data_IF_080564142943
#
_entry.id   IF_080564142943
#
_cell.length_a   1.000
_cell.length_b   1.000
_cell.length_c   1.000
_cell.angle_alpha   90.00
_cell.angle_beta   90.00
_cell.angle_gamma   90.00
#
_symmetry.space_group_name_H-M   'P 1'
#
loop_
_entity.id
_entity.type
_entity.pdbx_description
1 polymer ?
#
# COMPACT_ATOMS: atom_id res chain seq x y z
N UNK A 1 5.24 -11.29 -8.90
CA UNK A 1 4.65 -11.37 -7.26
C UNK A 1 4.78 -11.90 -6.51
N UNK A 2 4.86 -12.03 -5.07
CA UNK A 2 5.50 -12.71 -4.08
C UNK A 2 3.96 -13.71 -3.28
N UNK A 3 3.91 -14.76 -3.89
CA UNK A 3 2.33 -15.55 -3.35
C UNK A 3 2.22 -16.15 -2.21
N UNK A 4 3.75 -16.31 -1.43
CA UNK A 4 3.57 -17.37 -0.70
C UNK A 4 5.55 -16.59 0.02
N UNK A 5 5.36 -16.96 1.44
CA UNK A 5 6.53 -16.05 2.18
C UNK A 5 7.05 -17.38 3.38
N UNK A 6 7.86 -17.46 3.37
CA UNK A 6 8.38 -18.55 4.23
C UNK A 6 8.78 -17.30 5.57
N UNK A 7 7.62 -17.75 6.40
CA UNK A 7 7.79 -16.47 7.49
C UNK A 7 8.80 -16.66 8.61
N UNK A 8 9.26 -17.86 8.40
CA UNK A 8 10.60 -18.66 9.00
C UNK A 8 11.83 -17.41 9.10
N UNK A 9 12.11 -16.77 7.79
CA UNK A 9 13.67 -16.12 7.87
C UNK A 9 13.18 -14.90 7.91
N UNK A 10 12.25 -13.48 7.52
CA UNK A 10 12.32 -12.37 7.77
C UNK A 10 12.72 -11.77 9.29
N UNK A 11 13.67 -11.27 9.55
CA UNK A 11 14.19 -10.93 10.98
C UNK A 11 13.88 -9.19 10.55
N UNK A 12 12.82 -8.86 11.40
CA UNK A 12 13.03 -7.00 11.64
C UNK A 12 13.15 -6.81 12.80
N UNK A 13 14.89 -6.28 12.60
CA UNK A 13 15.87 -5.98 13.96
C UNK A 13 15.39 -4.35 14.66
N UNK A 14 14.70 -3.53 14.24
CA UNK A 14 14.80 -2.83 14.57
C UNK A 14 12.88 -2.30 14.18
N UNK A 15 12.55 -2.18 15.42
CA UNK A 15 11.49 -2.19 16.25
C UNK A 15 10.94 -1.19 17.46
N UNK A 16 10.31 0.27 16.86
CA UNK A 16 10.05 0.57 18.05
C UNK A 16 8.86 0.02 19.25
N UNK A 17 9.18 0.46 20.55
CA UNK A 17 8.05 -0.28 21.53
C UNK A 17 7.95 -1.48 21.28
N UNK A 18 8.66 -2.79 21.24
CA UNK A 18 9.49 -3.78 21.56
C UNK A 18 10.21 -4.05 22.08
N UNK A 19 10.93 -3.74 23.28
CA UNK A 19 11.28 -3.93 24.53
C UNK A 19 12.75 -4.55 24.04
N UNK A 20 13.59 -3.42 22.72
CA UNK A 20 14.76 -4.12 22.44
C UNK A 20 14.66 -5.21 21.48
N UNK A 21 13.96 -6.25 21.58
CA UNK A 21 13.72 -7.31 21.16
C UNK A 21 13.48 -7.27 19.70
N UNK A 22 14.24 -8.06 18.83
CA UNK A 22 14.05 -7.83 17.48
C UNK A 22 12.77 -8.81 16.81
N UNK A 23 11.81 -8.87 15.91
CA UNK A 23 10.96 -9.39 15.98
C UNK A 23 10.55 -10.48 14.79
N UNK A 24 9.97 -11.63 14.32
CA UNK A 24 10.67 -12.48 13.04
C UNK A 24 9.04 -12.36 12.33
N UNK A 25 8.62 -12.59 11.70
CA UNK A 25 7.23 -13.00 10.84
C UNK A 25 6.85 -14.52 11.14
N UNK A 26 7.50 -15.43 11.73
CA UNK A 26 7.00 -16.85 12.19
C UNK A 26 6.71 -16.52 13.47
N UNK A 27 7.05 -15.70 14.23
CA UNK A 27 6.11 -15.18 15.31
C UNK A 27 4.76 -14.86 15.26
N UNK A 28 4.17 -14.58 14.56
CA UNK A 28 2.45 -14.44 14.05
C UNK A 28 2.27 -15.63 13.03
N UNK A 29 2.65 -16.54 13.24
CA UNK A 29 2.19 -17.91 12.81
C UNK A 29 0.35 -18.27 13.60
N UNK A 30 -0.46 -18.87 12.72
CA UNK A 30 -1.66 -18.96 12.99
C UNK A 30 -2.63 -17.83 13.55
N UNK A 31 -1.66 -16.56 12.91
CA UNK A 31 -2.64 -15.46 13.17
C UNK A 31 -2.76 -14.74 11.73
N UNK A 32 -3.80 -14.03 11.38
CA UNK A 32 -4.04 -13.22 10.39
C UNK A 32 -2.86 -12.13 10.57
N UNK A 33 -2.16 -11.69 10.25
CA UNK A 33 -0.91 -10.59 9.96
C UNK A 33 -1.48 -9.67 8.66
N UNK A 34 -1.84 -8.67 8.87
CA UNK A 34 -1.73 -7.21 8.04
C UNK A 34 -0.52 -6.29 8.45
N UNK A 35 0.46 -6.10 7.56
CA UNK A 35 1.69 -5.32 6.81
C UNK A 35 0.95 -3.80 6.80
N UNK A 36 0.74 -3.27 7.67
CA UNK A 36 0.44 -1.35 7.16
C UNK A 36 1.47 -0.88 7.17
N UNK A 37 1.73 -0.32 5.61
CA UNK A 37 3.04 0.63 5.71
C UNK A 37 2.37 2.01 4.95
N UNK A 38 3.13 2.59 6.34
CA UNK A 38 3.04 4.26 6.48
C UNK A 38 4.44 5.21 6.64
N UNK A 39 3.75 6.54 6.73
CA UNK A 39 4.80 7.26 6.86
C UNK A 39 4.08 8.52 7.56
N UNK A 40 5.21 9.20 7.76
CA UNK A 40 4.82 10.64 8.93
C UNK A 40 4.01 11.12 7.79
N UNK A 41 4.69 11.39 6.31
CA UNK A 41 3.19 11.91 5.63
C UNK A 41 2.11 11.37 5.07
N UNK A 42 1.71 9.97 5.52
CA UNK A 42 0.61 9.52 5.09
C UNK A 42 -0.47 9.94 6.14
N UNK A 43 -1.41 11.16 5.84
CA UNK A 43 -2.22 11.78 6.38
C UNK A 43 -3.72 10.24 6.34
N UNK A 44 -3.87 9.78 5.28
CA UNK A 44 -5.21 8.76 5.36
C UNK A 44 -4.38 7.47 6.71
N UNK A 45 -3.42 7.21 6.36
CA UNK A 45 -2.68 6.04 7.61
C UNK A 45 -2.85 6.41 8.62
N UNK A 46 -2.51 7.29 9.44
CA UNK A 46 -2.73 8.20 10.72
C UNK A 46 -3.96 8.44 11.33
N UNK A 47 -4.89 9.10 10.44
CA UNK A 47 -6.24 8.88 10.43
C UNK A 47 -6.89 7.30 10.83
N UNK A 48 -6.61 6.05 10.16
CA UNK A 48 -6.78 4.90 10.40
C UNK A 48 -6.08 4.21 11.52
N UNK A 49 -5.63 4.90 12.07
CA UNK A 49 -4.62 3.78 13.21
C UNK A 49 -5.67 3.73 14.48
N UNK A 50 -6.53 4.54 14.61
CA UNK A 50 -7.44 4.58 15.93
C UNK A 50 -8.73 3.22 15.79
N UNK A 51 -8.89 3.07 14.53
CA UNK A 51 -9.69 1.84 14.04
C UNK A 51 -9.17 1.06 13.70
N UNK A 52 -7.94 1.13 13.46
CA UNK A 52 -7.09 -0.20 13.35
C UNK A 52 -6.69 -1.05 14.98
N UNK A 53 -6.44 -0.23 15.68
CA UNK A 53 -6.35 0.00 17.39
C UNK A 53 -7.58 -0.72 17.61
N UNK A 54 -8.87 -0.27 17.58
CA UNK A 54 -9.92 -1.10 17.90
C UNK A 54 -10.63 -2.39 17.58
N UNK A 55 -9.84 -2.53 16.03
CA UNK A 55 -10.16 -4.00 15.42
C UNK A 55 -9.48 -4.55 16.14
N UNK A 56 -7.91 -4.62 15.81
CA UNK A 56 -7.07 -5.63 17.19
C UNK A 56 -7.63 -6.15 18.45
N UNK A 57 -8.00 -5.32 19.15
CA UNK A 57 -9.09 -5.33 20.10
C UNK A 57 -10.21 -6.06 20.20
N UNK A 58 -10.91 -5.96 19.26
CA UNK A 58 -11.62 -6.58 18.65
C UNK A 58 -11.61 -8.09 18.50
N UNK A 59 -10.56 -8.50 17.27
CA UNK A 59 -9.80 -9.71 17.25
C UNK A 59 -8.80 -10.44 18.13
N UNK A 60 -8.89 -10.47 19.38
CA UNK A 60 -7.04 -10.50 20.63
C UNK A 60 -7.46 -11.91 19.75
N UNK A 61 -5.72 -12.61 19.64
CA UNK A 61 -5.34 -13.73 19.77
C UNK A 61 -5.50 -14.09 18.20
N UNK A 62 -6.25 -13.63 17.04
CA UNK A 62 -6.77 -13.69 15.84
C UNK A 62 -6.00 -13.02 14.80
N UNK A 63 -6.19 -11.75 15.37
CA UNK A 63 -5.66 -10.57 14.62
C UNK A 63 -4.42 -9.86 14.91
N UNK A 64 -2.84 -9.74 13.96
CA UNK A 64 -1.76 -8.67 14.31
C UNK A 64 -2.11 -7.62 13.33
N UNK A 65 -1.62 -6.38 13.31
CA UNK A 65 -1.68 -5.30 12.64
C UNK A 65 -0.25 -4.57 12.95
N UNK A 66 0.60 -5.03 11.88
CA UNK A 66 1.98 -4.57 12.40
C UNK A 66 2.17 -3.25 11.40
N UNK A 67 2.79 -2.04 11.86
CA UNK A 67 3.10 -0.50 11.20
C UNK A 67 4.24 -1.34 10.54
N UNK A 68 4.73 -0.82 9.50
CA UNK A 68 5.89 -0.61 9.10
C UNK A 68 6.11 0.53 8.18
N UNK A 69 7.38 1.17 8.54
CA UNK A 69 7.92 2.09 7.93
C UNK A 69 9.60 1.96 7.39
N UNK A 70 9.56 2.93 6.46
CA UNK A 70 11.16 3.02 5.82
C UNK A 70 11.69 4.17 6.64
N UNK A 71 10.98 4.88 7.21
CA UNK A 71 11.51 5.98 8.37
C UNK A 71 12.28 6.10 9.12
N UNK A 72 13.32 6.37 9.65
CA UNK A 72 14.34 6.16 10.64
C UNK A 72 13.71 6.33 11.93
N UNK A 73 13.69 5.55 13.39
CA UNK A 73 13.53 5.39 14.40
C UNK A 73 13.47 6.56 14.97
N UNK A 74 14.15 7.76 14.95
CA UNK A 74 14.41 8.69 15.76
C UNK A 74 13.19 9.62 14.95
N UNK A 75 13.38 9.82 13.80
CA UNK A 75 11.82 10.68 12.78
C UNK A 75 10.71 9.95 13.44
N UNK A 76 10.67 8.81 13.47
CA UNK A 76 9.08 8.36 14.11
C UNK A 76 9.04 8.81 15.65
N UNK A 77 9.77 8.36 16.61
CA UNK A 77 9.83 9.39 18.06
C UNK A 77 9.57 10.53 17.81
N UNK A 78 10.63 11.34 17.40
CA UNK A 78 10.26 12.66 16.99
C UNK A 78 8.35 13.34 16.37
N UNK A 79 8.35 12.81 15.60
CA UNK A 79 6.60 12.43 15.34
C UNK A 79 5.69 12.15 16.19
N UNK A 80 6.03 11.08 16.76
CA UNK A 80 4.66 10.93 17.71
C UNK A 80 4.53 12.02 18.66
N UNK A 81 5.74 12.59 19.31
CA UNK A 81 5.50 13.63 20.09
C UNK A 81 4.89 14.31 19.57
N UNK A 82 4.66 14.80 18.64
CA UNK A 82 4.32 16.10 18.04
C UNK A 82 3.02 16.73 17.35
N UNK A 83 2.49 14.97 16.88
CA UNK A 83 1.46 14.39 16.16
C UNK A 83 0.12 14.45 17.31
N UNK A 84 -0.98 15.21 16.87
CA UNK A 84 -1.84 15.03 18.22
C UNK A 84 -2.60 14.08 18.32
N UNK A 85 -2.41 13.05 16.94
CA UNK A 85 -3.15 11.17 17.25
C UNK A 85 -2.05 10.60 18.20
N UNK A 86 -0.69 10.74 18.02
CA UNK A 86 0.31 9.97 18.02
C UNK A 86 0.77 10.02 19.58
N UNK A 87 0.39 11.46 20.38
CA UNK A 87 1.67 11.89 21.00
C UNK A 87 1.75 11.05 22.24
N UNK A 88 0.12 10.49 22.71
CA UNK A 88 -0.13 10.05 23.92
C UNK A 88 -0.17 8.32 23.34
N UNK A 89 -0.14 7.97 22.23
CA UNK A 89 -0.21 6.33 22.24
C UNK A 89 1.45 5.86 21.83
N UNK A 90 2.05 4.59 22.48
CA UNK A 90 2.99 4.42 22.09
C UNK A 90 2.49 2.87 21.19
N UNK A 91 2.55 2.84 20.31
CA UNK A 91 2.35 1.49 19.36
C UNK A 91 3.89 0.62 18.60
N UNK A 92 3.69 -0.29 19.00
CA UNK A 92 5.03 -1.05 18.07
C UNK A 92 5.13 -0.78 16.41
N UNK A 93 6.03 -0.76 15.91
CA UNK A 93 6.22 -0.59 14.79
C UNK A 93 7.58 -0.22 14.32
N UNK A 94 7.94 -1.33 13.09
CA UNK A 94 8.98 -1.35 12.44
C UNK A 94 9.39 0.13 11.97
N UNK A 95 10.93 0.28 11.93
CA UNK A 95 11.83 1.37 11.63
C UNK A 95 12.18 1.12 10.63
N UNK A 96 12.85 2.01 9.66
CA UNK A 96 13.68 1.90 9.32
C UNK A 96 13.63 0.92 8.16
N UNK A 97 12.69 0.09 7.68
CA UNK A 97 12.71 -0.93 6.97
C UNK A 97 13.50 -0.89 5.60
N UNK A 98 13.34 -2.05 4.92
CA UNK A 98 14.04 -2.15 3.60
C UNK A 98 13.92 -3.65 3.07
N UNK A 99 13.36 -3.98 4.60
CA UNK A 99 13.02 -5.98 4.02
C UNK A 99 11.80 -6.25 3.45
N UNK A 100 10.62 -5.41 4.45
CA UNK A 100 9.47 -5.44 3.92
C UNK A 100 8.98 -4.51 2.46
N UNK A 101 9.21 -3.59 1.96
CA UNK A 101 9.61 -2.55 1.25
C UNK A 101 10.30 -3.13 0.10
N UNK A 102 11.10 -4.31 -0.44
CA UNK A 102 11.27 -5.05 -1.14
C UNK A 102 10.43 -6.25 -1.78
N UNK A 103 10.66 -6.48 -0.25
CA UNK A 103 9.15 -7.87 -0.65
C UNK A 103 8.20 -7.74 -1.57
N UNK A 104 7.57 -6.35 -0.87
CA UNK A 104 5.87 -5.62 -1.25
C UNK A 104 6.19 -4.39 -1.50
N UNK A 105 6.86 -4.10 -3.00
CA UNK A 105 6.98 -3.33 -3.81
C UNK A 105 5.82 -2.22 -3.84
N UNK A 106 5.51 -1.07 -3.70
CA UNK A 106 4.23 -0.01 -3.24
C UNK A 106 4.73 1.40 -3.71
N UNK A 107 3.85 2.34 -4.33
CA UNK A 107 4.07 3.54 -4.29
C UNK A 107 3.42 4.08 -3.71
N UNK A 108 2.04 4.11 -3.50
CA UNK A 108 1.05 4.59 -2.59
C UNK A 108 1.22 4.32 -1.61
N UNK A 109 0.48 5.38 -0.49
CA UNK A 109 0.19 4.85 1.12
C UNK A 109 -0.99 5.49 1.34
N UNK A 110 -2.05 4.57 1.77
CA UNK A 110 -1.16 3.47 2.75
C UNK A 110 -1.63 2.46 1.81
N UNK A 111 -0.47 1.08 2.32
CA UNK A 111 -1.06 -0.05 1.95
C UNK A 111 -0.59 -1.42 2.55
N UNK A 112 -1.48 -1.89 2.35
CA UNK A 112 -2.11 -3.25 3.50
C UNK A 112 -1.75 -4.69 3.17
N UNK A 113 -0.57 -5.17 3.62
CA UNK A 113 -0.64 -6.48 2.91
C UNK A 113 -0.78 -7.39 4.34
N UNK A 114 -1.88 -8.45 3.25
CA UNK A 114 -2.80 -9.68 4.09
C UNK A 114 -2.00 -10.65 4.25
N UNK A 115 -1.63 -11.31 5.29
CA UNK A 115 -0.83 -12.79 5.28
C UNK A 115 -1.89 -13.28 6.04
N UNK A 116 -1.86 -14.96 5.33
CA UNK A 116 -2.85 -15.79 6.48
C UNK A 116 -1.70 -16.39 7.92
N UNK A 117 -2.36 -17.22 8.82
CA UNK A 117 -1.29 -18.17 9.45
C UNK A 117 -0.35 -19.01 9.18
N UNK A 118 -0.51 -19.18 7.46
CA UNK A 118 0.93 -20.03 6.88
C UNK A 118 1.46 -19.40 6.45
N UNK A 119 1.33 -18.01 6.28
CA UNK A 119 2.41 -17.49 5.67
C UNK A 119 2.01 -17.15 4.07
N UNK A 120 0.81 -17.76 3.67
CA UNK A 120 0.34 -17.12 2.43
C UNK A 120 -0.04 -15.97 2.25
N UNK A 121 0.31 -14.93 1.72
CA UNK A 121 -0.19 -13.55 1.05
C UNK A 121 -1.52 -13.74 0.15
N UNK A 122 -2.71 -13.09 0.75
CA UNK A 122 -3.63 -13.04 0.49
C UNK A 122 -4.06 -11.78 -0.63
N UNK A 123 -3.48 -10.80 -0.54
CA UNK A 123 -3.15 -9.94 -1.70
C UNK A 123 -2.93 -8.19 -0.16
N UNK A 124 -3.28 -7.76 -1.33
CA UNK A 124 -3.06 -6.08 -1.05
C UNK A 124 -4.64 -5.01 -1.25
N UNK A 125 -4.45 -4.04 0.24
CA UNK A 125 -5.58 -3.22 -0.02
C UNK A 125 -5.57 -1.45 0.50
N UNK A 126 -6.09 -1.06 0.58
CA UNK A 126 -6.08 0.69 1.28
C UNK A 126 -6.29 -0.10 2.85
N UNK A 127 -5.98 1.18 3.96
CA UNK A 127 -6.77 0.72 5.33
C UNK A 127 -8.18 1.08 5.30
N UNK A 128 -8.55 1.67 4.43
CA UNK A 128 -10.27 1.53 4.88
C UNK A 128 -10.60 0.43 4.39
N UNK A 129 -9.95 -0.91 3.58
CA UNK A 129 -10.53 -1.66 3.52
C UNK A 129 -10.21 -2.57 4.84
N UNK A 130 -9.87 -2.36 5.30
CA UNK A 130 -9.80 -3.27 6.52
C UNK A 130 -11.14 -3.36 7.80
N UNK A 131 -11.58 -3.81 7.66
CA UNK A 131 -13.04 -3.64 8.33
C UNK A 131 -13.53 -5.23 8.87
N UNK A 132 -14.25 -5.40 10.21
CA UNK A 132 -14.96 -6.42 11.04
C UNK A 132 -15.10 -7.31 9.69
N UNK A 133 -16.09 -7.18 8.61
CA UNK A 133 -16.47 -7.97 7.62
C UNK A 133 -15.16 -8.50 6.77
N UNK A 134 -14.18 -7.96 6.29
CA UNK A 134 -13.36 -8.34 5.35
C UNK A 134 -11.90 -8.76 6.29
N UNK A 135 -11.63 -8.53 7.75
CA UNK A 135 -11.17 -9.74 8.59
C UNK A 135 -11.94 -11.18 8.90
N UNK A 136 -13.45 -10.79 9.34
CA UNK A 136 -14.12 -12.36 9.49
C UNK A 136 -14.04 -13.40 8.11
N UNK A 137 -14.38 -12.74 7.01
CA UNK A 137 -13.53 -13.68 5.76
C UNK A 137 -12.50 -13.75 5.85
N UNK A 138 -11.56 -13.45 5.53
CA UNK A 138 -10.07 -13.41 5.89
C UNK A 138 -9.51 -14.40 6.79
N UNK A 139 -10.17 -14.84 8.12
CA UNK A 139 -10.03 -15.57 8.64
C UNK A 139 -11.01 -16.66 8.58
N UNK A 140 -11.70 -16.51 8.32
CA UNK A 140 -12.56 -17.91 7.59
C UNK A 140 -12.09 -18.53 6.06
N UNK A 141 -10.63 -18.27 5.97
CA UNK A 141 -10.04 -18.43 4.66
C UNK A 141 -11.15 -18.68 3.21
N UNK A 142 -11.99 -17.73 3.09
CA UNK A 142 -12.69 -17.46 2.14
C UNK A 142 -12.03 -17.05 1.31
N UNK A 143 -11.18 -16.25 1.24
CA UNK A 143 -10.38 -15.42 0.99
C UNK A 143 -10.31 -13.75 1.14
N UNK A 144 -9.79 -12.69 0.47
CA UNK A 144 -10.29 -10.92 1.17
C UNK A 144 -11.56 -11.07 -0.13
N UNK A 145 -12.90 -10.45 0.96
CA UNK A 145 -13.76 -9.81 0.43
C UNK A 145 -13.33 -8.40 0.01
N UNK A 146 -12.37 -7.74 -0.42
CA UNK A 146 -12.58 -6.11 -1.12
C UNK A 146 -11.35 -6.51 -2.41
N UNK A 147 -12.10 -5.42 -3.10
CA UNK A 147 -11.20 -4.86 -4.34
C UNK A 147 -9.67 -5.10 -3.59
N UNK A 148 -8.44 -5.71 -5.00
CA UNK A 148 -7.05 -5.54 -4.24
C UNK A 148 -6.72 -3.93 -4.65
N UNK A 149 -5.77 -3.50 -4.23
CA UNK A 149 -5.53 -2.16 -4.40
C UNK A 149 -4.11 -2.96 -5.48
N UNK A 150 -3.68 -1.91 -6.60
CA UNK A 150 -2.65 -2.39 -7.75
C UNK A 150 -2.14 -0.99 -7.62
N UNK A 151 -0.24 -1.30 -7.33
CA UNK A 151 0.03 0.22 -7.72
C UNK A 151 0.95 0.11 -9.26
N UNK A 152 0.78 0.62 -9.49
CA UNK A 152 1.88 0.67 -10.85
C UNK A 152 2.95 1.43 -10.63
N UNK A 153 3.82 0.51 -10.45
CA UNK A 153 5.26 0.53 -10.08
C UNK A 153 6.52 1.10 -11.08
N UNK A 154 5.86 1.59 -12.95
CA UNK A 154 7.15 1.85 -13.64
C UNK A 154 6.41 3.45 -13.98
N UNK A 155 5.12 3.41 -13.35
CA UNK A 155 4.95 5.21 -14.20
C UNK A 155 6.13 6.30 -13.94
N UNK A 156 6.07 6.97 -14.17
CA UNK A 156 7.15 8.01 -14.09
C UNK A 156 6.44 9.30 -14.32
N UNK A 157 6.63 10.16 -13.27
CA UNK A 157 5.90 11.88 -12.89
C UNK A 157 6.44 12.87 -13.48
N UNK A 158 7.72 12.42 -13.98
CA UNK A 158 8.44 13.09 -14.71
C UNK A 158 8.62 13.07 -15.94
N UNK A 159 7.39 12.18 -16.70
CA UNK A 159 7.34 11.91 -17.80
C UNK A 159 5.61 12.30 -18.39
N UNK A 160 5.56 12.66 -19.59
CA UNK A 160 4.03 12.76 -19.62
C UNK A 160 3.23 11.55 -19.57
N UNK A 161 2.34 11.33 -19.10
CA UNK A 161 1.40 10.34 -19.19
C UNK A 161 0.89 9.64 -20.04
N UNK A 162 0.71 8.35 -20.64
CA UNK A 162 0.42 8.08 -21.87
C UNK A 162 1.37 7.87 -23.03
N UNK A 163 2.80 8.41 -22.86
CA UNK A 163 3.92 8.52 -23.85
C UNK A 163 5.08 7.47 -23.26
N UNK A 164 5.16 6.64 -24.32
CA UNK A 164 5.48 5.66 -24.73
C UNK A 164 6.05 4.69 -23.14
N UNK A 165 4.33 4.39 -23.33
CA UNK A 165 3.58 3.59 -22.23
C UNK A 165 3.76 3.86 -20.59
N UNK A 166 4.38 5.29 -20.42
CA UNK A 166 4.21 6.11 -19.25
C UNK A 166 3.21 5.98 -18.33
N UNK A 167 2.68 5.29 -17.32
CA UNK A 167 1.36 4.96 -16.96
C UNK A 167 0.23 4.25 -17.43
N UNK A 168 0.10 3.86 -18.55
CA UNK A 168 -0.18 3.00 -19.74
C UNK A 168 -0.41 2.95 -21.43
N UNK A 169 -0.61 2.05 -22.07
CA UNK A 169 -0.29 2.64 -23.43
C UNK A 169 -0.71 3.93 -24.30
N UNK A 170 -0.21 4.37 -24.95
CA UNK A 170 -0.36 5.95 -25.48
C UNK A 170 -1.40 5.86 -26.28
N UNK A 171 -2.44 5.21 -26.62
CA UNK A 171 -3.69 5.03 -26.72
C UNK A 171 -4.73 4.58 -25.64
N UNK A 172 -4.08 5.22 -24.51
CA UNK A 172 -5.23 4.83 -23.44
C UNK A 172 -6.42 6.20 -22.88
N UNK A 173 -6.07 7.23 -24.07
CA UNK A 173 -6.70 8.20 -23.82
C UNK A 173 -8.29 8.25 -24.20
N UNK A 174 -8.93 8.36 -23.33
CA UNK A 174 -10.94 9.20 -24.21
C UNK A 174 -10.74 10.08 -25.11
N UNK A 175 -10.37 11.17 -24.61
CA UNK A 175 -9.70 12.47 -25.25
C UNK A 175 -8.75 13.49 -24.98
N UNK A 176 -8.26 13.52 -25.65
CA UNK A 176 -6.37 14.34 -25.62
C UNK A 176 -6.55 15.91 -26.47
N UNK A 177 -6.10 16.92 -25.60
CA UNK A 177 -6.03 17.98 -26.32
C UNK A 177 -3.97 18.15 -26.54
N UNK A 178 -3.90 18.60 -27.64
CA UNK A 178 -2.27 18.48 -27.89
C UNK A 178 -2.06 19.70 -28.80
N UNK A 179 -0.65 20.56 -27.70
CA UNK A 179 -0.35 21.96 -28.53
C UNK A 179 0.60 21.41 -28.78
N UNK A 180 1.38 22.00 -30.12
CA UNK A 180 2.51 22.09 -30.47
C UNK A 180 3.11 23.50 -31.43
N UNK A 181 4.41 23.57 -31.36
CA UNK A 181 4.99 24.20 -31.99
C UNK A 181 4.54 23.48 -33.38
N UNK A 182 5.29 24.11 -34.85
CA UNK A 182 5.67 24.09 -35.93
C UNK A 182 6.56 22.97 -36.41
N UNK A 183 5.55 21.84 -37.08
CA UNK A 183 5.94 20.86 -37.35
C UNK A 183 6.52 20.77 -38.86
N UNK A 184 7.61 21.16 -39.10
CA UNK A 184 8.00 21.17 -40.14
C UNK A 184 7.45 20.22 -41.28
N UNK A 185 7.32 20.11 -42.48
CA UNK A 185 6.50 19.21 -43.26
C UNK A 185 5.34 18.60 -43.27
N UNK A 186 4.77 18.61 -42.14
CA UNK A 186 3.69 18.90 -42.78
C UNK A 186 2.46 19.30 -43.01
N UNK A 187 1.43 19.41 -43.76
CA UNK A 187 0.91 19.95 -44.53
C UNK A 187 -0.52 20.71 -43.75
N UNK A 188 -0.96 21.91 -44.00
CA UNK A 188 -1.76 22.75 -43.40
C UNK A 188 -3.29 21.87 -43.26
N UNK A 189 -3.76 20.90 -42.42
CA UNK A 189 -4.53 20.86 -42.53
C UNK A 189 -5.25 20.89 -40.99
N UNK A 190 -6.70 20.70 -41.04
CA UNK A 190 -7.43 20.78 -39.28
C UNK A 190 -7.74 19.35 -39.09
N UNK A 191 -6.91 18.58 -38.25
CA UNK A 191 -6.77 17.73 -37.87
C UNK A 191 -8.00 17.42 -36.73
N UNK A 192 -8.84 17.73 -36.65
CA UNK A 192 -10.23 17.25 -35.75
C UNK A 192 -10.54 15.43 -36.22
N UNK A 193 -9.91 14.83 -35.25
CA UNK A 193 -10.79 13.47 -35.22
C UNK A 193 -11.73 13.20 -34.52
N UNK A 194 -13.02 13.58 -35.30
CA UNK A 194 -14.13 13.16 -34.13
C UNK A 194 -13.88 11.88 -33.82
N UNK A 195 -13.56 11.30 -32.67
CA UNK A 195 -13.99 9.93 -32.09
C UNK A 195 -15.36 9.55 -32.35
N UNK A 196 -15.89 9.06 -33.89
CA UNK A 196 -16.77 8.70 -33.75
C UNK A 196 -16.99 7.40 -32.76
N UNK A 197 -18.22 7.88 -31.88
CA UNK A 197 -19.09 7.12 -31.07
C UNK A 197 -19.68 5.75 -31.91
N UNK A 198 -19.31 5.00 -32.46
CA UNK A 198 -19.69 3.60 -32.62
C UNK A 198 -19.66 2.52 -31.74
N UNK A 199 -20.27 2.72 -30.47
CA UNK A 199 -20.87 1.68 -29.58
C UNK A 199 -21.81 2.15 -28.37
N UNK A 200 -22.64 2.04 -28.80
CA UNK A 200 -23.89 1.67 -28.44
C UNK A 200 -25.37 1.37 -29.05
N UNK A 201 -25.27 0.11 -29.41
CA UNK A 201 -26.56 -0.95 -29.62
C UNK A 201 -26.29 -1.76 -28.57
#
# INVERSE_FOLDING_TARGET
MVKHIVMSNVLLEKVLNNNGQPLKLSDFKDKLLILDFWATSCGACIQAMPRLDSLVAAFVGKLVVLPVTAEPGDRIAAFQHTNAFLKNKRFRTVVGDRVLHRLFPHRMLPHEVWIDGSGKVLGFTEASDITGFTLEAALARKGLASRMKEDVLDYDRSKPLLVKDNGGSDTAYQYRSVITGMLQGLGSNLSLLLAYYQQFM
#
